data_IF_028590370759
#
_entry.id   IF_028590370759
#
_cell.length_a   1.000
_cell.length_b   1.000
_cell.length_c   1.000
_cell.angle_alpha   90.00
_cell.angle_beta   90.00
_cell.angle_gamma   90.00
#
_symmetry.space_group_name_H-M   'P 1'
#
loop_
_entity.id
_entity.type
_entity.pdbx_description
1 polymer ?
#
# COMPACT_ATOMS: atom_id res chain seq x y z
N UNK A 1 -26.97 66.70 -14.20
CA UNK A 1 -27.05 65.22 -13.84
C UNK A 1 -28.26 64.48 -13.60
N UNK A 2 -28.37 63.83 -14.29
CA UNK A 2 -29.88 62.92 -14.51
C UNK A 2 -30.10 62.22 -13.17
N UNK A 3 -31.11 62.04 -13.17
CA UNK A 3 -31.73 60.43 -12.54
C UNK A 3 -31.67 59.60 -13.09
N UNK A 4 -31.20 59.07 -13.93
CA UNK A 4 -31.14 57.86 -14.58
C UNK A 4 -29.50 57.17 -13.60
N UNK A 5 -29.00 58.32 -13.39
CA UNK A 5 -27.17 57.65 -13.55
C UNK A 5 -27.29 57.83 -11.31
N UNK A 6 -28.25 58.04 -11.03
CA UNK A 6 -28.88 57.82 -9.50
C UNK A 6 -29.03 56.58 -9.23
N UNK A 7 -30.25 56.35 -10.42
CA UNK A 7 -30.85 54.77 -10.15
C UNK A 7 -29.72 53.72 -10.24
N UNK A 8 -29.28 53.83 -11.47
CA UNK A 8 -27.98 52.46 -11.39
C UNK A 8 -26.92 52.72 -10.60
N UNK A 9 -26.77 53.47 -9.88
CA UNK A 9 -25.51 53.22 -8.80
C UNK A 9 -26.55 52.73 -7.47
N UNK A 10 -27.59 53.13 -6.85
CA UNK A 10 -28.38 52.63 -6.58
C UNK A 10 -28.68 51.12 -6.15
N UNK A 11 -28.96 50.63 -7.94
CA UNK A 11 -29.13 49.18 -8.05
C UNK A 11 -28.25 48.48 -8.22
N UNK A 12 -26.48 49.10 -8.50
CA UNK A 12 -25.48 48.52 -8.70
C UNK A 12 -24.98 48.21 -7.37
N UNK A 13 -25.23 48.79 -6.37
CA UNK A 13 -24.59 48.89 -4.75
C UNK A 13 -25.94 48.47 -4.60
N UNK A 14 -27.20 47.70 -4.26
CA UNK A 14 -27.99 46.81 -4.04
C UNK A 14 -27.55 45.09 -4.16
N UNK A 15 -27.17 44.85 -5.83
CA UNK A 15 -26.60 44.06 -6.46
C UNK A 15 -25.35 43.26 -5.92
N UNK A 16 -24.29 44.71 -5.41
CA UNK A 16 -22.89 44.30 -5.20
C UNK A 16 -23.33 44.09 -3.27
N UNK A 17 -24.22 44.50 -2.42
CA UNK A 17 -24.39 44.10 -1.13
C UNK A 17 -25.32 42.78 -1.19
N UNK A 18 -26.11 42.30 -2.18
CA UNK A 18 -26.86 40.67 -2.58
C UNK A 18 -25.67 39.72 -2.81
N UNK A 19 -24.79 40.54 -3.67
CA UNK A 19 -23.47 39.57 -3.90
C UNK A 19 -22.51 39.09 -2.80
N UNK A 20 -22.06 40.20 -1.49
CA UNK A 20 -21.89 40.13 -0.06
C UNK A 20 -22.13 39.46 0.68
N UNK A 21 -23.53 39.40 0.68
CA UNK A 21 -24.10 38.64 1.45
C UNK A 21 -24.71 37.21 1.56
N UNK A 22 -24.37 36.96 -0.08
CA UNK A 22 -24.84 35.47 -0.62
C UNK A 22 -23.98 34.73 -0.09
N UNK A 23 -22.98 34.33 0.12
CA UNK A 23 -21.97 33.70 1.00
C UNK A 23 -22.28 33.53 2.26
N UNK A 24 -22.25 34.77 2.78
CA UNK A 24 -23.15 34.88 5.07
C UNK A 24 -24.17 33.32 4.79
N UNK A 25 -24.81 33.85 4.01
CA UNK A 25 -26.26 32.69 3.84
C UNK A 25 -26.57 31.48 3.51
N UNK A 26 -25.08 31.01 3.20
CA UNK A 26 -24.41 29.62 2.97
C UNK A 26 -23.79 28.87 4.23
N UNK A 27 -23.06 29.77 5.59
CA UNK A 27 -23.06 29.21 6.72
C UNK A 27 -24.20 29.21 7.26
N UNK A 28 -24.02 27.63 8.22
CA UNK A 28 -23.04 27.43 9.19
C UNK A 28 -23.12 25.92 9.03
N UNK A 29 -24.05 25.40 8.88
CA UNK A 29 -24.54 23.87 8.64
C UNK A 29 -23.37 23.16 7.45
N UNK A 30 -22.23 21.89 8.32
CA UNK A 30 -21.42 21.07 7.62
C UNK A 30 -22.38 20.43 6.36
N UNK A 31 -23.62 19.98 6.67
CA UNK A 31 -24.48 19.42 5.52
C UNK A 31 -24.85 20.89 4.48
N UNK A 32 -24.63 21.39 4.77
CA UNK A 32 -25.34 22.34 3.59
C UNK A 32 -23.68 23.11 2.80
N UNK A 33 -23.17 22.70 3.44
CA UNK A 33 -21.94 22.81 3.00
C UNK A 33 -21.73 21.58 1.93
N UNK A 34 -21.20 20.74 2.34
CA UNK A 34 -21.02 19.34 1.64
C UNK A 34 -21.66 19.33 0.85
N UNK A 35 -23.15 19.74 0.55
CA UNK A 35 -24.31 19.66 -0.94
C UNK A 35 -23.68 20.30 -1.48
N UNK A 36 -23.29 21.68 -0.99
CA UNK A 36 -22.99 22.68 -1.89
C UNK A 36 -21.77 22.15 -2.76
N UNK A 37 -20.85 21.99 -2.66
CA UNK A 37 -19.01 21.15 -2.92
C UNK A 37 -19.84 20.12 -3.39
N UNK A 38 -20.74 19.01 -3.23
CA UNK A 38 -20.50 17.73 -4.17
C UNK A 38 -21.64 18.19 -5.52
N UNK A 39 -21.93 19.10 -5.56
CA UNK A 39 -23.07 19.12 -6.80
C UNK A 39 -21.40 20.63 -7.48
N UNK A 40 -20.48 21.16 -7.09
CA UNK A 40 -19.35 21.87 -7.41
C UNK A 40 -18.13 21.07 -7.79
N UNK A 41 -18.14 19.88 -7.26
CA UNK A 41 -17.02 19.38 -7.33
C UNK A 41 -17.09 17.80 -7.18
N UNK A 42 -16.65 16.92 -8.39
CA UNK A 42 -16.73 15.52 -8.44
C UNK A 42 -15.86 14.90 -7.42
N UNK A 43 -16.12 14.04 -6.38
CA UNK A 43 -15.16 13.35 -5.52
C UNK A 43 -15.03 14.08 -4.11
N UNK A 44 -15.85 14.54 -3.94
CA UNK A 44 -16.27 15.21 -2.77
C UNK A 44 -16.51 14.10 -1.81
N UNK A 45 -16.09 13.61 -0.58
CA UNK A 45 -16.02 12.45 0.19
C UNK A 45 -17.46 12.71 0.94
N UNK A 46 -18.17 11.65 1.19
CA UNK A 46 -19.73 11.72 2.25
C UNK A 46 -19.11 12.25 3.79
N UNK A 47 -20.24 12.90 3.78
CA UNK A 47 -20.49 13.44 5.46
C UNK A 47 -19.95 12.02 6.39
N UNK A 48 -19.43 12.61 7.44
CA UNK A 48 -18.90 11.65 8.23
C UNK A 48 -17.97 11.00 8.33
N UNK A 49 -17.06 10.70 6.21
CA UNK A 49 -16.03 9.76 6.15
C UNK A 49 -14.94 10.08 6.91
N UNK A 50 -14.69 10.73 7.71
CA UNK A 50 -13.27 10.60 8.65
C UNK A 50 -13.68 10.28 9.78
N UNK A 51 -15.11 9.91 10.38
CA UNK A 51 -15.20 9.21 11.67
C UNK A 51 -15.43 7.75 11.17
N UNK A 52 -15.83 7.75 9.95
CA UNK A 52 -16.11 6.46 9.20
C UNK A 52 -14.71 5.80 8.94
N UNK A 53 -13.89 6.56 8.65
CA UNK A 53 -12.38 5.95 8.54
C UNK A 53 -11.60 6.21 9.61
N UNK A 54 -11.78 6.62 10.83
CA UNK A 54 -10.84 6.18 12.36
C UNK A 54 -12.22 4.78 12.58
N UNK A 55 -13.12 4.89 12.55
CA UNK A 55 -13.64 3.43 12.71
C UNK A 55 -12.89 2.53 11.90
N UNK A 56 -13.35 2.62 11.08
CA UNK A 56 -12.42 1.10 9.76
C UNK A 56 -11.04 1.34 10.45
N UNK A 57 -9.99 1.80 10.49
CA UNK A 57 -9.25 2.03 11.41
C UNK A 57 -8.73 1.70 12.73
N UNK A 58 -10.10 1.62 13.59
CA UNK A 58 -9.87 1.38 14.66
C UNK A 58 -10.02 -0.26 14.40
N UNK A 59 -11.11 -0.87 13.90
CA UNK A 59 -11.92 -2.01 13.12
C UNK A 59 -10.58 -2.44 12.85
N UNK A 60 -9.91 -2.29 11.75
CA UNK A 60 -8.18 -2.59 11.41
C UNK A 60 -7.32 -3.02 13.04
N UNK A 61 -6.89 -1.72 13.24
CA UNK A 61 -6.31 -1.96 14.58
C UNK A 61 -6.41 -2.95 15.61
N UNK A 62 -8.12 -3.30 15.96
CA UNK A 62 -8.25 -4.30 16.93
C UNK A 62 -8.44 -6.04 16.04
N UNK A 63 -8.11 -6.22 14.95
CA UNK A 63 -8.14 -6.96 13.89
C UNK A 63 -6.26 -7.42 13.63
N UNK A 64 -5.62 -6.25 13.85
CA UNK A 64 -4.00 -6.36 13.54
C UNK A 64 -3.84 -6.78 15.21
N UNK A 65 -4.33 -5.98 16.17
CA UNK A 65 -4.13 -6.77 17.56
C UNK A 65 -4.33 -8.40 17.96
N UNK A 66 -5.01 -8.95 17.22
CA UNK A 66 -6.00 -10.31 17.88
C UNK A 66 -4.83 -11.23 16.88
N UNK A 67 -4.34 -10.94 16.08
CA UNK A 67 -3.83 -12.22 15.08
C UNK A 67 -2.22 -12.54 15.04
N UNK A 68 -1.49 -11.67 15.87
CA UNK A 68 -0.15 -12.22 16.23
C UNK A 68 0.14 -13.39 17.58
N UNK A 69 0.39 -14.61 16.79
CA UNK A 69 0.33 -15.79 18.32
C UNK A 69 1.88 -15.68 18.68
N UNK A 70 1.24 -15.01 20.23
CA UNK A 70 2.04 -15.33 21.25
C UNK A 70 3.80 -16.28 21.01
N UNK A 71 3.08 -17.55 20.69
CA UNK A 71 3.50 -18.50 20.65
C UNK A 71 4.31 -18.58 19.02
N UNK A 72 5.56 -18.48 19.36
CA UNK A 72 6.84 -19.20 18.79
C UNK A 72 6.61 -20.67 18.51
N UNK A 73 5.39 -21.34 18.21
CA UNK A 73 5.81 -22.74 17.26
C UNK A 73 6.59 -22.55 16.76
N UNK A 74 7.62 -23.49 16.50
CA UNK A 74 8.55 -23.57 15.62
C UNK A 74 8.52 -24.40 14.53
N UNK A 75 7.36 -24.02 13.77
CA UNK A 75 7.35 -24.55 12.60
C UNK A 75 7.07 -23.64 11.44
N UNK A 76 7.55 -22.81 11.44
CA UNK A 76 7.52 -21.32 10.77
C UNK A 76 8.69 -20.79 9.87
N UNK A 77 8.80 -19.84 8.75
CA UNK A 77 9.57 -19.65 8.42
C UNK A 77 9.84 -18.29 9.23
N UNK A 78 11.43 -17.67 9.57
CA UNK A 78 11.37 -16.42 9.44
C UNK A 78 12.22 -15.47 8.91
N UNK A 79 11.95 -14.23 8.16
CA UNK A 79 13.49 -13.53 7.93
C UNK A 79 14.68 -13.20 8.42
N UNK A 80 15.70 -13.63 8.18
CA UNK A 80 16.72 -13.59 8.90
C UNK A 80 16.71 -12.05 9.96
N UNK A 81 16.68 -10.77 9.79
CA UNK A 81 16.72 -9.63 10.29
C UNK A 81 15.42 -9.86 11.45
N UNK A 82 14.99 -10.49 11.01
CA UNK A 82 13.73 -9.86 12.49
C UNK A 82 14.11 -11.43 13.74
N UNK A 83 14.61 -12.94 12.66
CA UNK A 83 14.99 -13.78 13.71
C UNK A 83 16.39 -13.62 14.62
N UNK A 84 16.93 -12.12 14.17
CA UNK A 84 18.11 -11.46 14.72
C UNK A 84 17.69 -10.58 15.89
N UNK A 85 16.66 -10.03 15.80
CA UNK A 85 15.78 -8.78 16.54
C UNK A 85 16.38 -8.27 16.08
N UNK A 86 16.57 -7.57 14.75
CA UNK A 86 17.61 -6.15 14.21
C UNK A 86 16.41 -5.36 13.62
N UNK A 87 15.22 -4.96 14.60
CA UNK A 87 13.82 -4.18 14.59
C UNK A 87 14.65 -2.73 13.69
N UNK A 88 15.18 -2.71 14.35
CA UNK A 88 15.91 -0.92 14.02
C UNK A 88 16.30 -0.98 12.34
N UNK A 89 16.53 -2.14 11.61
CA UNK A 89 17.20 -1.90 10.47
C UNK A 89 16.08 -1.91 9.36
N UNK A 90 14.93 -2.08 9.71
CA UNK A 90 13.31 -1.90 8.91
C UNK A 90 12.50 -0.44 9.60
N UNK A 91 12.29 -0.49 11.32
CA UNK A 91 11.47 0.10 11.49
C UNK A 91 12.55 1.22 12.74
N UNK A 92 11.87 2.94 12.69
CA UNK A 92 12.75 3.59 13.63
C UNK A 92 12.00 3.14 14.90
N UNK A 93 13.24 3.60 15.75
CA UNK A 93 12.85 2.89 17.39
C UNK A 93 12.91 3.93 18.23
N UNK A 94 12.53 3.56 19.13
CA UNK A 94 11.80 4.64 20.39
C UNK A 94 12.93 4.79 20.78
N UNK A 95 13.60 6.17 21.31
CA UNK A 95 14.63 6.26 22.05
C UNK A 95 14.87 5.25 23.69
N UNK A 96 15.82 4.98 24.07
CA UNK A 96 15.77 4.65 25.29
C UNK A 96 15.41 5.67 26.08
N UNK A 97 15.02 5.13 27.49
CA UNK A 97 14.44 6.26 28.77
C UNK A 97 15.67 6.48 29.46
N UNK A 98 17.22 5.51 29.31
CA UNK A 98 18.07 6.41 29.95
C UNK A 98 19.44 5.91 28.89
N UNK A 99 20.70 7.12 29.56
CA UNK A 99 21.50 6.91 28.58
C UNK A 99 22.42 5.64 28.53
N UNK A 100 23.00 5.21 27.24
CA UNK A 100 23.50 3.74 27.39
C UNK A 100 22.83 2.66 27.31
N UNK A 101 21.66 2.62 27.10
CA UNK A 101 20.88 1.82 27.18
C UNK A 101 20.16 1.46 25.91
N UNK A 102 20.14 -0.04 25.07
CA UNK A 102 19.48 -0.14 23.59
C UNK A 102 17.95 0.06 23.20
N UNK A 103 17.82 0.67 22.12
CA UNK A 103 16.36 0.47 21.87
C UNK A 103 15.49 -0.94 22.18
N UNK A 104 14.37 -0.79 22.40
CA UNK A 104 13.60 -2.04 22.60
C UNK A 104 12.05 -2.19 22.09
N UNK A 105 12.18 -1.11 21.82
CA UNK A 105 10.73 -0.78 21.29
C UNK A 105 10.93 -0.43 19.75
N UNK A 106 9.89 -0.24 18.61
CA UNK A 106 9.86 0.38 17.58
C UNK A 106 8.12 1.39 17.64
N UNK A 107 8.87 2.25 16.79
CA UNK A 107 7.25 3.43 16.06
C UNK A 107 6.43 2.73 15.38
N UNK A 108 5.55 2.35 15.65
CA UNK A 108 4.58 1.51 15.08
C UNK A 108 4.64 2.23 13.33
N UNK A 109 4.46 1.95 12.56
CA UNK A 109 4.60 2.26 11.15
C UNK A 109 5.23 3.38 10.70
N UNK A 110 6.41 3.67 11.66
CA UNK A 110 7.51 4.47 10.72
C UNK A 110 8.16 3.29 10.53
N UNK A 111 9.34 3.83 9.28
CA UNK A 111 10.20 2.76 8.56
C UNK A 111 11.44 3.68 8.51
N UNK A 112 12.32 3.37 8.43
CA UNK A 112 13.55 3.99 8.02
C UNK A 112 14.68 4.45 6.91
N UNK A 113 13.19 3.09 5.79
CA UNK A 113 13.40 4.04 4.02
C UNK A 113 11.65 3.34 3.66
N UNK A 114 11.35 3.50 2.62
CA UNK A 114 10.83 3.17 1.48
C UNK A 114 11.21 1.51 1.48
N UNK A 115 9.32 1.14 1.78
CA UNK A 115 9.29 -0.51 2.05
C UNK A 115 10.20 -1.36 1.03
N UNK A 116 10.37 -0.95 -0.43
CA UNK A 116 10.77 -1.39 -1.39
C UNK A 116 12.60 -1.29 -1.54
N UNK A 117 12.98 -0.15 -0.64
CA UNK A 117 14.07 -0.22 -0.40
C UNK A 117 14.84 -0.57 0.28
N UNK A 118 13.83 -0.75 1.34
CA UNK A 118 14.29 -1.77 2.69
C UNK A 118 14.70 -3.12 2.18
N UNK A 119 13.94 -3.58 1.32
CA UNK A 119 13.99 -5.06 0.93
C UNK A 119 15.24 -5.20 -0.23
N UNK A 120 15.77 -4.47 -1.09
CA UNK A 120 16.53 -4.78 -1.89
C UNK A 120 17.52 -3.54 -1.25
N UNK A 121 17.84 -3.35 -0.46
CA UNK A 121 19.22 -2.86 0.21
C UNK A 121 20.07 -4.28 0.27
N UNK A 122 19.08 -5.47 1.24
CA UNK A 122 20.17 -6.86 0.78
C UNK A 122 19.15 -7.24 -0.18
N UNK A 123 18.54 -7.55 -1.28
CA UNK A 123 17.79 -8.22 -2.08
C UNK A 123 18.05 -7.30 -2.82
N UNK A 124 19.44 -6.91 -4.17
CA UNK A 124 20.02 -6.07 -5.02
C UNK A 124 19.66 -6.43 -6.23
N UNK A 125 19.29 -8.01 -6.25
CA UNK A 125 19.32 -8.85 -7.68
C UNK A 125 17.87 -8.61 -8.17
N UNK A 126 16.67 -8.32 -6.96
CA UNK A 126 15.50 -8.47 -7.49
C UNK A 126 14.95 -6.59 -7.67
N UNK A 127 15.46 -6.42 -8.21
CA UNK A 127 15.25 -4.93 -8.69
C UNK A 127 14.91 -4.73 -10.49
N UNK A 128 13.79 -3.57 -10.54
CA UNK A 128 13.49 -2.84 -11.83
C UNK A 128 14.44 -2.54 -12.19
N UNK A 129 15.85 -1.87 -11.71
CA UNK A 129 16.95 -1.47 -12.50
C UNK A 129 17.96 -2.81 -12.42
N UNK A 130 18.17 -3.86 -11.47
CA UNK A 130 18.58 -5.17 -12.19
C UNK A 130 18.16 -5.64 -13.82
N UNK A 131 16.84 -5.60 -13.56
CA UNK A 131 16.10 -6.38 -14.71
C UNK A 131 16.56 -5.36 -16.27
N UNK A 132 16.60 -3.83 -15.81
CA UNK A 132 16.52 -3.04 -17.04
C UNK A 132 18.23 -2.96 -17.50
N UNK A 133 19.03 -3.51 -16.23
CA UNK A 133 20.43 -3.90 -16.59
C UNK A 133 21.15 -4.93 -17.54
N UNK A 134 20.28 -5.89 -17.11
CA UNK A 134 20.13 -7.00 -17.90
C UNK A 134 19.91 -7.89 -18.79
N UNK A 135 18.77 -6.61 -19.14
CA UNK A 135 17.37 -6.88 -20.43
C UNK A 135 16.61 -7.73 -20.10
N UNK A 136 16.22 -8.07 -18.57
CA UNK A 136 15.37 -9.23 -18.57
C UNK A 136 14.18 -8.57 -18.01
N UNK A 137 13.26 -9.04 -18.11
CA UNK A 137 11.53 -9.03 -17.98
C UNK A 137 11.44 -8.93 -16.31
N UNK A 138 11.03 -7.67 -15.80
CA UNK A 138 10.20 -7.86 -14.30
C UNK A 138 8.85 -8.17 -14.35
N UNK A 139 8.70 -8.90 -13.31
CA UNK A 139 7.23 -9.38 -13.39
C UNK A 139 6.39 -8.14 -12.53
N UNK A 140 5.30 -7.46 -12.97
CA UNK A 140 4.69 -6.43 -12.48
C UNK A 140 4.66 -6.16 -10.77
N UNK A 141 3.72 -7.34 -10.17
CA UNK A 141 4.33 -7.11 -8.61
C UNK A 141 5.38 -7.47 -7.79
N UNK A 142 6.70 -7.50 -8.94
CA UNK A 142 7.76 -7.57 -8.40
C UNK A 142 8.16 -6.13 -7.75
N UNK A 143 7.69 -5.40 -7.71
CA UNK A 143 7.95 -3.53 -7.18
C UNK A 143 7.59 -3.75 -5.89
N UNK A 144 6.58 -4.74 -5.01
CA UNK A 144 5.77 -4.32 -4.13
C UNK A 144 6.10 -5.73 -3.14
N UNK A 145 7.02 -6.18 -3.13
CA UNK A 145 7.68 -7.72 -1.99
C UNK A 145 6.58 -7.96 -0.83
N UNK A 146 5.79 -6.97 -0.60
CA UNK A 146 5.03 -7.66 0.86
C UNK A 146 3.40 -8.01 0.15
N UNK A 147 3.20 -8.00 -1.15
CA UNK A 147 2.50 -8.33 -1.89
C UNK A 147 2.02 -9.90 -1.84
N UNK A 148 3.41 -10.08 -1.75
CA UNK A 148 3.51 -11.86 -1.82
C UNK A 148 4.39 -12.27 -0.47
N UNK A 149 5.32 -11.69 0.25
CA UNK A 149 5.57 -11.90 1.72
C UNK A 149 5.27 -11.46 2.76
N UNK A 150 5.66 -12.32 3.52
CA UNK A 150 5.11 -11.60 5.10
C UNK A 150 7.23 -11.18 5.89
N UNK A 151 7.09 -9.78 5.83
CA UNK A 151 8.49 -9.48 6.29
C UNK A 151 8.96 -10.03 7.94
N UNK A 152 8.20 -10.61 8.86
CA UNK A 152 8.73 -11.38 9.78
C UNK A 152 8.80 -12.89 9.94
N UNK A 153 7.68 -13.35 9.93
CA UNK A 153 7.10 -14.74 10.35
C UNK A 153 6.32 -15.31 8.89
N UNK A 154 6.10 -16.26 8.26
CA UNK A 154 5.30 -17.21 7.91
C UNK A 154 5.38 -18.31 7.93
N UNK A 155 3.98 -19.19 7.82
CA UNK A 155 4.72 -20.63 7.81
C UNK A 155 4.61 -21.23 6.30
N UNK A 156 4.90 -20.59 5.25
CA UNK A 156 5.06 -20.74 4.18
C UNK A 156 6.82 -20.59 3.74
N UNK A 157 7.25 -21.07 2.65
CA UNK A 157 8.78 -20.98 2.32
C UNK A 157 9.05 -19.51 1.79
N UNK A 158 10.16 -19.30 2.13
CA UNK A 158 10.39 -18.28 1.52
C UNK A 158 9.80 -16.80 1.88
N UNK A 159 8.80 -16.48 3.06
CA UNK A 159 8.08 -15.62 3.79
C UNK A 159 6.68 -15.62 2.58
N UNK A 160 6.38 -16.23 2.45
CA UNK A 160 5.22 -16.76 1.18
C UNK A 160 4.02 -16.21 2.61
N UNK A 161 2.96 -15.20 1.79
CA UNK A 161 1.68 -15.00 2.60
C UNK A 161 1.01 -15.83 2.93
N UNK A 162 0.79 -16.71 1.66
CA UNK A 162 -0.16 -18.07 0.89
C UNK A 162 0.74 -19.12 0.01
N UNK A 163 0.42 -20.14 -0.10
CA UNK A 163 1.27 -21.27 -0.77
C UNK A 163 1.48 -20.27 -2.65
N UNK A 164 2.54 -20.88 -2.86
CA UNK A 164 2.68 -19.90 -4.53
C UNK A 164 1.73 -20.15 -5.31
N UNK A 165 1.41 -21.19 -5.46
CA UNK A 165 -0.03 -21.40 -6.32
C UNK A 165 -1.31 -20.46 -5.61
N UNK A 166 -1.66 -20.65 -4.93
CA UNK A 166 -2.73 -19.60 -3.93
C UNK A 166 -2.35 -17.87 -4.31
N UNK A 167 -1.14 -17.96 -4.37
CA UNK A 167 -0.57 -16.07 -4.81
C UNK A 167 -0.66 -15.69 -6.24
N UNK A 168 -0.20 -16.82 -7.27
CA UNK A 168 -0.23 -16.33 -8.75
C UNK A 168 -1.61 -16.78 -8.75
N UNK A 169 -2.62 -17.35 -8.59
CA UNK A 169 -3.75 -17.66 -8.84
C UNK A 169 -4.93 -16.54 -8.29
N UNK A 170 -4.50 -15.75 -7.47
CA UNK A 170 -4.91 -14.18 -6.80
C UNK A 170 -5.08 -13.04 -8.45
N UNK A 171 -4.26 -13.50 -9.01
CA UNK A 171 -4.15 -12.62 -10.01
C UNK A 171 -3.89 -13.40 -11.58
N UNK A 172 -3.26 -14.18 -11.38
CA UNK A 172 -3.65 -15.12 -12.66
C UNK A 172 -4.70 -15.62 -13.16
N UNK A 173 -5.73 -15.64 -13.91
CA UNK A 173 -6.99 -17.10 -14.17
C UNK A 173 -6.56 -18.01 -14.64
N UNK A 174 -6.99 -18.97 -13.27
CA UNK A 174 -6.62 -20.50 -13.41
C UNK A 174 -7.06 -21.42 -14.93
N UNK A 175 -8.12 -21.03 -15.19
CA UNK A 175 -8.84 -21.44 -17.19
C UNK A 175 -8.31 -20.95 -17.68
N UNK A 176 -7.28 -19.63 -17.82
CA UNK A 176 -6.45 -19.50 -18.85
C UNK A 176 -4.64 -20.16 -18.75
N UNK A 177 -4.07 -20.48 -17.48
CA UNK A 177 -3.03 -21.03 -17.23
C UNK A 177 -3.03 -22.41 -17.32
N UNK A 178 -4.02 -23.18 -16.97
CA UNK A 178 -3.97 -24.89 -16.78
C UNK A 178 -4.69 -25.35 -18.12
N UNK A 179 -5.39 -24.49 -19.04
CA UNK A 179 -5.97 -24.82 -19.80
C UNK A 179 -4.68 -25.47 -21.04
N UNK A 180 -3.62 -25.05 -21.29
CA UNK A 180 -2.36 -25.36 -22.09
C UNK A 180 -1.73 -27.02 -21.54
N UNK A 181 -1.62 -27.67 -22.73
CA UNK A 181 -0.99 -29.04 -22.53
C UNK A 181 -0.18 -28.87 -21.27
N UNK A 182 1.11 -28.07 -21.26
CA UNK A 182 2.03 -27.94 -20.92
C UNK A 182 2.60 -27.89 -19.19
N UNK A 183 0.52 -27.78 -19.01
CA UNK A 183 0.51 -27.34 -17.23
C UNK A 183 -0.58 -27.94 -17.13
N UNK A 184 -0.88 -29.20 -17.29
CA UNK A 184 -1.60 -30.39 -17.68
C UNK A 184 -1.08 -31.27 -16.07
N UNK A 185 -1.73 -31.00 -15.20
CA UNK A 185 -0.97 -31.84 -13.86
C UNK A 185 -0.08 -31.02 -13.01
N UNK A 186 0.23 -29.97 -13.56
CA UNK A 186 1.05 -29.09 -12.83
C UNK A 186 -0.01 -28.17 -12.04
N UNK A 187 0.74 -28.26 -10.22
CA UNK A 187 0.39 -27.24 -9.73
C UNK A 187 1.41 -26.31 -9.22
N UNK A 188 2.62 -26.89 -8.97
CA UNK A 188 3.60 -26.10 -8.06
C UNK A 188 4.34 -25.14 -9.55
N UNK A 189 3.79 -23.91 -9.70
CA UNK A 189 4.45 -22.81 -10.49
C UNK A 189 5.40 -22.24 -10.65
N UNK A 190 6.47 -22.53 -8.99
CA UNK A 190 7.70 -22.07 -9.11
C UNK A 190 8.49 -23.04 -9.01
N UNK A 191 8.05 -24.72 -9.91
CA UNK A 191 8.93 -25.62 -10.32
C UNK A 191 9.42 -25.41 -12.01
N UNK A 192 8.92 -24.48 -12.36
CA UNK A 192 9.07 -23.73 -13.99
C UNK A 192 9.27 -22.02 -13.93
N UNK A 193 8.73 -21.59 -13.37
CA UNK A 193 8.80 -19.84 -13.41
C UNK A 193 9.15 -19.19 -12.06
N UNK A 194 10.02 -17.79 -12.58
CA UNK A 194 10.95 -17.72 -11.57
C UNK A 194 9.73 -15.79 -11.09
N UNK A 195 9.27 -15.71 -10.05
CA UNK A 195 8.32 -15.13 -9.66
C UNK A 195 8.86 -13.18 -9.59
N UNK A 196 9.96 -13.05 -9.98
CA UNK A 196 10.86 -11.87 -9.77
C UNK A 196 10.96 -11.33 -11.24
N UNK A 197 11.79 -11.82 -12.27
CA UNK A 197 12.37 -11.88 -13.10
C UNK A 197 12.72 -13.03 -14.23
N UNK A 198 12.74 -12.47 -15.38
CA UNK A 198 12.74 -13.91 -16.19
C UNK A 198 13.35 -13.09 -18.03
N UNK A 199 13.70 -14.09 -18.80
CA UNK A 199 14.28 -13.55 -19.39
C UNK A 199 13.22 -12.97 -20.84
N UNK A 200 12.18 -13.11 -20.56
CA UNK A 200 10.74 -12.98 -21.11
C UNK A 200 9.68 -13.02 -19.89
N UNK A 201 8.16 -12.54 -20.79
CA UNK A 201 7.20 -12.31 -19.45
C UNK A 201 6.56 -13.69 -19.27
N UNK A 202 7.17 -15.11 -19.90
CA UNK A 202 6.76 -16.75 -19.37
C UNK A 202 7.43 -16.39 -18.01
N UNK A 203 8.68 -15.72 -18.02
CA UNK A 203 9.40 -15.88 -16.72
C UNK A 203 10.11 -17.47 -15.93
N UNK A 204 10.61 -17.92 -17.30
CA UNK A 204 11.00 -19.33 -17.04
C UNK A 204 11.91 -19.89 -16.13
N UNK A 205 12.10 -20.33 -15.52
CA UNK A 205 13.92 -20.30 -14.38
C UNK A 205 14.55 -20.55 -14.92
N UNK A 206 14.77 -21.75 -16.28
CA UNK A 206 15.79 -21.84 -16.79
C UNK A 206 16.49 -21.59 -17.68
N UNK A 207 15.48 -20.47 -18.27
CA UNK A 207 16.26 -19.26 -19.40
C UNK A 207 16.35 -18.33 -17.97
N UNK A 208 16.69 -17.99 -16.88
CA UNK A 208 17.18 -17.00 -15.59
C UNK A 208 16.34 -17.80 -14.71
N UNK A 209 18.05 -18.09 -13.71
CA UNK A 209 18.01 -18.37 -12.59
C UNK A 209 18.06 -17.04 -11.67
N UNK A 210 17.61 -17.06 -10.58
CA UNK A 210 17.41 -15.81 -10.00
C UNK A 210 18.56 -16.07 -8.60
N UNK A 211 19.87 -15.60 -8.66
CA UNK A 211 20.36 -16.05 -7.46
C UNK A 211 19.99 -15.80 -6.05
N UNK A 212 20.28 -16.33 -4.80
CA UNK A 212 19.40 -15.93 -3.91
C UNK A 212 19.65 -14.92 -2.93
#
# INVERSE_FOLDING_TARGET
>A
MTLFSLLHIRRLGLILLFLALLPAAVGCSPEARHQVLTVLFTGVPPLGWKEELQRLQAEEAIVVRQDFPSRFDSGGWNHGPYAAGECGSCHEMVPPRNPGERPTRIVVGQFVETREQMCVACHAEKTAERARNDGLWLHGPADNCLRCHHPHLSAQPAMLRRTADELCLSCHDDGLIHSQDLHAGVSDCLSCHNPHLGADALMLSWDYEELF
#
